data_IF_053401829667
#
_entry.id   IF_053401829667
#
_cell.length_a   1.000
_cell.length_b   1.000
_cell.length_c   1.000
_cell.angle_alpha   90.00
_cell.angle_beta   90.00
_cell.angle_gamma   90.00
#
_symmetry.space_group_name_H-M   'P 1'
#
loop_
_entity.id
_entity.type
_entity.pdbx_description
1 polymer ?
#
# COMPACT_ATOMS: atom_id res chain seq x y z
N UNK A 1 42.97 17.22 4.29
CA UNK A 1 41.50 17.04 3.80
C UNK A 1 40.67 16.02 3.15
N UNK A 2 40.21 15.08 4.77
CA UNK A 2 39.59 13.76 4.40
C UNK A 2 38.25 13.38 3.50
N UNK A 3 38.17 13.20 2.48
CA UNK A 3 36.96 12.88 1.66
C UNK A 3 36.28 12.03 2.89
N UNK A 4 35.52 11.90 3.86
CA UNK A 4 34.38 11.17 4.06
C UNK A 4 33.81 10.71 2.78
N UNK A 5 34.20 9.61 2.60
CA UNK A 5 32.84 9.03 1.45
C UNK A 5 32.08 8.81 2.28
N UNK A 6 31.03 9.05 2.87
CA UNK A 6 30.24 8.81 3.79
C UNK A 6 29.20 7.20 3.18
N UNK A 7 29.69 6.19 4.11
CA UNK A 7 28.69 5.31 3.56
C UNK A 7 27.78 5.69 4.71
N UNK A 8 26.29 5.05 3.72
CA UNK A 8 25.15 5.63 4.55
C UNK A 8 25.18 4.21 5.74
N UNK A 9 24.82 5.40 6.86
CA UNK A 9 24.60 4.01 7.70
C UNK A 9 23.11 3.44 7.76
N UNK A 10 22.98 1.92 8.39
CA UNK A 10 22.34 1.36 8.20
C UNK A 10 20.64 1.79 8.42
N UNK A 11 20.63 2.69 9.37
CA UNK A 11 19.39 3.84 9.87
C UNK A 11 18.79 4.47 8.53
N UNK A 12 20.16 5.37 8.46
CA UNK A 12 19.59 6.03 7.34
C UNK A 12 19.54 5.19 5.77
N UNK A 13 20.04 3.92 5.95
CA UNK A 13 19.36 3.38 4.73
C UNK A 13 18.26 2.79 4.44
N UNK A 14 17.62 2.31 5.66
CA UNK A 14 16.73 1.79 6.19
C UNK A 14 15.34 2.84 6.05
N UNK A 15 15.65 3.96 6.71
CA UNK A 15 14.82 5.45 6.63
C UNK A 15 14.49 6.00 5.17
N UNK A 16 15.63 5.88 4.71
CA UNK A 16 15.61 6.13 2.65
C UNK A 16 14.49 5.20 2.15
N UNK A 17 14.59 3.82 2.25
CA UNK A 17 14.09 2.42 2.17
C UNK A 17 11.85 2.56 2.48
N UNK A 18 12.26 2.84 3.53
CA UNK A 18 10.58 3.20 4.22
C UNK A 18 9.66 4.26 3.31
N UNK A 19 10.63 5.27 2.93
CA UNK A 19 9.98 6.23 1.94
C UNK A 19 10.21 6.30 0.63
N UNK A 20 10.83 5.57 0.01
CA UNK A 20 10.93 5.59 -1.50
C UNK A 20 9.54 4.32 -1.54
N UNK A 21 9.97 2.99 -0.58
CA UNK A 21 8.84 1.55 -1.10
C UNK A 21 7.46 2.05 -0.54
N UNK A 22 7.49 3.37 0.67
CA UNK A 22 6.12 3.72 1.11
C UNK A 22 5.27 4.51 -0.26
N UNK A 23 6.37 5.73 -0.66
CA UNK A 23 5.97 6.43 -1.77
C UNK A 23 5.61 5.13 -3.13
N UNK A 24 5.98 4.65 -3.40
CA UNK A 24 5.71 3.52 -4.23
C UNK A 24 4.63 2.79 -4.25
N UNK A 25 4.41 2.32 -3.33
CA UNK A 25 3.31 1.36 -2.68
C UNK A 25 1.91 2.59 -3.18
N UNK A 26 2.13 3.64 -2.32
CA UNK A 26 1.26 4.25 -2.36
C UNK A 26 0.90 4.57 -4.00
N UNK A 27 1.20 5.07 -5.10
CA UNK A 27 1.58 5.40 -6.53
C UNK A 27 1.04 4.28 -6.74
N UNK A 28 1.38 3.01 -6.91
CA UNK A 28 0.75 1.69 -6.97
C UNK A 28 -0.81 1.47 -6.89
N UNK A 29 -1.43 2.00 -5.62
CA UNK A 29 -2.19 2.09 -5.17
C UNK A 29 -3.03 3.19 -5.73
N UNK A 30 -3.21 4.54 -5.71
CA UNK A 30 -3.50 5.05 -6.46
C UNK A 30 -3.66 4.89 -7.86
N UNK A 31 -2.71 4.05 -8.40
CA UNK A 31 -3.14 3.92 -10.46
C UNK A 31 -3.84 2.68 -10.08
N UNK A 32 -4.10 1.86 -9.77
CA UNK A 32 -4.81 0.62 -9.40
C UNK A 32 -6.26 1.28 -8.77
N UNK A 33 -6.41 2.49 -8.43
CA UNK A 33 -7.86 3.29 -7.98
C UNK A 33 -8.29 3.79 -9.34
N UNK A 34 -7.64 4.95 -10.03
CA UNK A 34 -7.87 5.79 -10.91
C UNK A 34 -8.28 4.36 -12.06
N UNK A 35 -7.21 3.57 -12.60
CA UNK A 35 -7.16 2.17 -13.09
C UNK A 35 -8.91 1.56 -13.12
N UNK A 36 -9.06 1.13 -11.78
CA UNK A 36 -10.41 0.88 -11.25
C UNK A 36 -11.55 1.28 -11.46
N UNK A 37 -11.74 2.48 -11.31
CA UNK A 37 -13.13 3.32 -11.34
C UNK A 37 -13.18 3.35 -13.21
N UNK A 38 -12.05 4.00 -14.17
CA UNK A 38 -12.36 4.11 -15.46
C UNK A 38 -12.92 2.65 -16.22
N UNK A 39 -12.46 1.70 -15.69
CA UNK A 39 -13.08 0.84 -16.24
C UNK A 39 -14.65 0.16 -15.81
N UNK A 40 -14.93 1.23 -15.37
CA UNK A 40 -16.35 1.19 -14.77
C UNK A 40 -17.07 2.52 -15.36
N UNK A 41 -16.34 3.40 -15.37
CA UNK A 41 -17.16 4.68 -15.94
C UNK A 41 -16.97 4.90 -17.53
N UNK A 42 -15.94 4.37 -18.29
CA UNK A 42 -15.51 4.87 -19.57
C UNK A 42 -14.73 6.24 -19.32
N UNK A 43 -14.49 6.88 -18.20
CA UNK A 43 -14.01 8.36 -18.10
C UNK A 43 -12.98 8.78 -19.01
N UNK A 44 -11.71 7.27 -19.08
CA UNK A 44 -10.86 7.33 -19.47
C UNK A 44 -10.51 6.27 -21.03
N UNK A 45 -11.35 6.50 -21.60
CA UNK A 45 -11.36 5.80 -22.85
C UNK A 45 -10.60 6.33 -23.47
N UNK A 46 -10.42 7.71 -23.98
CA UNK A 46 -9.67 8.25 -24.52
C UNK A 46 -7.71 8.04 -24.64
N UNK A 47 -7.71 7.54 -23.04
CA UNK A 47 -6.44 7.19 -22.68
C UNK A 47 -5.77 5.72 -22.99
N UNK A 48 -6.60 5.64 -23.39
CA UNK A 48 -6.19 3.50 -24.00
C UNK A 48 -7.30 2.65 -23.77
N UNK A 49 -7.43 1.22 -24.36
CA UNK A 49 -8.01 0.47 -24.50
C UNK A 49 -8.12 -0.13 -22.79
N UNK A 50 -9.71 -0.57 -23.13
CA UNK A 50 -9.92 -1.51 -21.70
C UNK A 50 -9.19 -2.38 -21.48
N UNK A 51 -8.48 -3.54 -22.14
CA UNK A 51 -7.67 -4.41 -22.04
C UNK A 51 -6.06 -3.51 -21.20
N UNK A 52 -5.35 -2.67 -21.45
CA UNK A 52 -4.95 -2.15 -21.32
C UNK A 52 -4.79 -1.33 -19.62
N UNK A 53 -6.09 -0.66 -19.57
CA UNK A 53 -6.39 -0.24 -17.98
C UNK A 53 -6.89 -1.29 -17.02
N UNK A 54 -7.40 -2.31 -17.99
CA UNK A 54 -7.32 -3.88 -17.23
C UNK A 54 -6.12 -4.58 -16.36
N UNK A 55 -4.80 -4.35 -17.18
CA UNK A 55 -3.47 -5.07 -17.65
C UNK A 55 -2.63 -4.09 -16.43
N UNK A 56 -2.64 -2.72 -16.53
CA UNK A 56 -2.55 -1.83 -15.39
C UNK A 56 -2.85 -2.03 -14.28
N UNK A 57 -4.03 -1.85 -13.94
CA UNK A 57 -4.99 -2.22 -13.03
C UNK A 57 -3.95 -3.66 -12.11
N UNK A 58 -4.13 -4.63 -12.80
CA UNK A 58 -4.04 -6.11 -12.16
C UNK A 58 -2.10 -5.68 -11.69
N UNK A 59 -1.30 -5.46 -12.63
CA UNK A 59 -0.25 -5.13 -12.43
C UNK A 59 0.30 -4.35 -11.07
N UNK A 60 -0.43 -3.19 -11.14
CA UNK A 60 -0.46 -2.32 -9.81
C UNK A 60 -0.96 -3.20 -8.61
N UNK A 61 -1.85 -3.56 -8.70
CA UNK A 61 -2.21 -4.55 -7.20
C UNK A 61 -1.65 -5.79 -7.10
N UNK A 62 -1.14 -6.29 -7.89
CA UNK A 62 0.33 -6.83 -7.73
C UNK A 62 1.38 -5.98 -7.32
N UNK A 63 1.86 -5.26 -8.00
CA UNK A 63 3.53 -4.38 -7.39
C UNK A 63 3.27 -3.53 -5.78
N UNK A 64 1.93 -3.05 -5.50
CA UNK A 64 1.68 -2.06 -3.96
C UNK A 64 1.94 -3.55 -2.61
N UNK A 65 2.13 -4.85 -2.91
CA UNK A 65 2.43 -5.54 -2.18
C UNK A 65 3.61 -5.91 -1.95
N UNK A 66 4.66 -6.03 -2.64
CA UNK A 66 5.88 -6.24 -2.10
C UNK A 66 6.48 -4.74 -1.67
N UNK A 67 5.74 -3.78 -2.50
CA UNK A 67 6.58 -2.58 -2.27
C UNK A 67 5.64 -2.20 -0.08
N UNK A 68 4.91 -2.49 0.17
CA UNK A 68 3.78 -2.67 1.40
C UNK A 68 4.37 -3.11 2.30
N UNK A 69 5.19 -4.47 1.60
CA UNK A 69 6.12 -5.37 3.18
C UNK A 69 7.47 -4.52 2.85
N UNK A 70 7.88 -4.37 1.59
CA UNK A 70 9.29 -3.51 1.61
C UNK A 70 9.57 -2.37 3.12
N UNK A 71 8.23 -1.56 2.66
CA UNK A 71 7.84 -0.07 3.49
C UNK A 71 7.86 -0.45 5.05
N UNK A 72 6.78 -1.53 5.34
CA UNK A 72 6.64 -2.20 6.57
C UNK A 72 8.18 -2.91 7.34
N UNK A 73 8.97 -3.36 6.48
CA UNK A 73 10.34 -4.31 7.56
C UNK A 73 11.03 -3.05 7.56
N UNK A 74 11.15 -2.11 6.07
CA UNK A 74 11.82 -1.22 6.61
C UNK A 74 11.65 -0.01 7.92
N UNK A 75 10.51 0.14 8.26
CA UNK A 75 9.84 0.72 9.35
C UNK A 75 10.47 0.32 10.57
N UNK A 76 10.20 -1.39 10.72
CA UNK A 76 10.45 -2.08 11.87
C UNK A 76 11.93 -2.54 12.27
N UNK A 77 12.81 -2.47 11.31
CA UNK A 77 14.24 -2.34 11.12
C UNK A 77 14.54 -0.73 11.16
N UNK A 78 14.27 0.35 11.39
CA UNK A 78 14.94 2.18 11.61
C UNK A 78 14.38 1.83 13.15
N UNK A 79 15.81 1.61 13.61
CA UNK A 79 16.23 2.14 15.23
C UNK A 79 15.47 3.85 15.18
N UNK A 80 15.18 4.29 14.13
CA UNK A 80 14.67 5.62 14.76
C UNK A 80 13.24 5.87 15.25
N UNK A 81 12.56 4.85 14.36
CA UNK A 81 11.28 4.71 13.88
C UNK A 81 10.42 4.10 15.35
N UNK A 82 10.90 3.47 16.20
CA UNK A 82 10.55 3.23 17.49
C UNK A 82 9.15 2.38 17.13
N UNK A 83 8.88 1.61 16.24
CA UNK A 83 7.90 1.00 15.62
C UNK A 83 7.88 -0.99 16.38
N UNK A 84 7.13 -1.34 16.94
CA UNK A 84 7.42 -2.18 17.68
C UNK A 84 6.30 -3.11 15.85
N UNK A 85 6.41 -4.57 15.81
CA UNK A 85 5.96 -5.28 15.02
C UNK A 85 4.52 -5.52 15.35
N UNK A 86 4.42 -5.98 16.60
CA UNK A 86 2.83 -5.88 16.80
C UNK A 86 1.90 -4.36 16.75
N UNK A 87 2.28 -3.00 16.25
CA UNK A 87 1.70 -2.17 15.87
C UNK A 87 1.63 -1.72 14.32
N UNK A 88 1.80 -2.87 13.72
CA UNK A 88 1.76 -3.30 12.31
C UNK A 88 0.58 -4.01 12.48
N UNK A 89 0.15 -4.92 13.42
CA UNK A 89 -1.29 -5.57 13.19
C UNK A 89 -2.26 -5.03 14.03
N UNK A 90 -2.35 -4.25 15.23
CA UNK A 90 -2.90 -3.47 16.54
C UNK A 90 -3.26 -1.97 16.06
N UNK A 91 -4.24 -0.88 15.43
CA UNK A 91 -3.70 -0.19 15.12
C UNK A 91 -4.07 0.65 16.61
N UNK A 92 -3.64 1.99 16.50
CA UNK A 92 -3.48 2.90 17.73
C UNK A 92 -3.31 2.68 18.92
N UNK A 93 -1.97 1.57 18.88
CA UNK A 93 -1.51 0.89 20.17
C UNK A 93 0.26 1.88 20.52
N UNK A 94 0.88 2.15 19.47
CA UNK A 94 1.62 2.95 19.19
C UNK A 94 1.93 4.00 19.98
N UNK A 95 3.09 4.07 20.87
CA UNK A 95 3.23 5.38 21.97
C UNK A 95 3.48 6.79 21.13
N UNK A 96 4.27 6.43 19.97
CA UNK A 96 4.26 8.05 19.26
C UNK A 96 3.90 7.95 18.07
N UNK A 97 3.38 8.79 17.23
CA UNK A 97 2.32 8.81 16.05
C UNK A 97 1.10 7.54 16.52
N UNK A 98 0.70 7.71 17.14
CA UNK A 98 -0.61 6.76 17.76
C UNK A 98 -1.53 7.06 16.56
N UNK A 99 -2.02 8.41 16.70
CA UNK A 99 -3.08 8.21 15.00
C UNK A 99 -2.46 7.72 13.82
N UNK A 100 -1.78 8.72 13.14
CA UNK A 100 -0.91 8.15 12.22
C UNK A 100 -0.14 6.97 11.99
N UNK A 101 0.33 6.15 12.77
CA UNK A 101 0.34 4.70 12.75
C UNK A 101 -0.78 3.87 13.23
N UNK A 102 -1.63 4.35 13.31
CA UNK A 102 -2.95 3.62 13.86
C UNK A 102 -3.58 3.93 12.54
N UNK A 103 -3.73 4.82 11.81
CA UNK A 103 -4.55 4.90 10.32
C UNK A 103 -4.15 4.20 9.32
N UNK A 104 -2.72 4.24 9.42
CA UNK A 104 -1.57 3.04 8.43
C UNK A 104 -1.73 1.50 8.51
N UNK A 105 -2.00 1.17 9.87
CA UNK A 105 -2.15 0.05 10.35
C UNK A 105 -3.45 -0.54 9.69
N UNK A 106 -4.31 0.06 10.06
CA UNK A 106 -6.19 0.10 9.44
C UNK A 106 -6.26 0.17 8.27
N UNK A 107 -5.26 0.40 7.48
CA UNK A 107 -5.51 1.45 5.85
C UNK A 107 -4.43 -0.15 5.56
N UNK A 108 -3.68 -0.65 6.44
CA UNK A 108 -2.73 -1.98 5.71
C UNK A 108 -4.03 -3.36 5.81
N UNK A 109 -4.40 -3.20 6.86
CA UNK A 109 -5.48 -4.22 7.42
C UNK A 109 -7.04 -4.64 6.65
N UNK A 110 -7.24 -3.72 6.03
CA UNK A 110 -8.27 -3.63 5.24
C UNK A 110 -7.80 -3.72 3.42
N UNK A 111 -7.03 -3.05 3.47
CA UNK A 111 -5.68 -3.98 1.77
C UNK A 111 -5.46 -5.59 1.70
N UNK A 112 -5.21 -6.08 3.03
CA UNK A 112 -5.02 -7.50 3.16
C UNK A 112 -6.97 -7.88 2.76
N UNK A 113 -7.72 -7.52 3.42
CA UNK A 113 -8.75 -8.17 3.40
C UNK A 113 -9.26 -8.10 2.04
N UNK A 114 -8.98 -6.47 1.21
CA UNK A 114 -9.16 -6.21 0.12
C UNK A 114 -8.60 -7.33 -1.03
N UNK A 115 -7.38 -7.65 -0.62
CA UNK A 115 -6.46 -8.52 -1.80
C UNK A 115 -7.20 -9.73 -1.91
N UNK A 116 -7.63 -10.36 -0.62
CA UNK A 116 -7.68 -11.51 0.21
C UNK A 116 -8.77 -11.83 -1.05
N UNK A 117 -10.11 -11.01 -0.80
CA UNK A 117 -11.11 -11.36 -1.30
C UNK A 117 -11.22 -10.87 -2.77
N UNK A 118 -10.32 -10.53 -3.48
CA UNK A 118 -10.24 -10.42 -4.72
C UNK A 118 -9.41 -11.41 -5.27
N UNK A 119 -8.35 -12.16 -4.75
CA UNK A 119 -8.19 -13.58 -5.02
C UNK A 119 -8.75 -14.70 -4.83
N UNK A 120 -9.81 -14.72 -3.66
CA UNK A 120 -10.82 -15.98 -3.76
C UNK A 120 -12.61 -14.95 -4.50
N UNK A 121 -12.48 -14.18 -5.25
CA UNK A 121 -13.38 -13.72 -6.33
C UNK A 121 -14.14 -14.90 -6.79
N UNK A 122 -13.21 -16.23 -7.49
CA UNK A 122 -14.13 -17.25 -7.87
C UNK A 122 -15.27 -17.98 -7.23
N UNK A 123 -15.03 -18.08 -5.76
CA UNK A 123 -15.49 -18.70 -4.79
C UNK A 123 -16.49 -18.44 -3.69
N UNK A 124 -17.15 -16.95 -4.08
CA UNK A 124 -17.42 -15.83 -3.82
C UNK A 124 -18.95 -14.86 -4.78
N UNK A 125 -19.84 -15.16 -3.64
CA UNK A 125 -21.13 -14.26 -4.66
C UNK A 125 -20.69 -12.65 -4.78
N UNK A 126 -21.16 -12.62 -6.17
CA UNK A 126 -20.26 -11.40 -6.98
C UNK A 126 -20.98 -9.75 -6.24
N UNK A 127 -22.45 -9.98 -5.58
CA UNK A 127 -22.38 -8.72 -4.51
C UNK A 127 -21.60 -8.27 -3.68
N UNK A 128 -21.30 -9.66 -2.84
CA UNK A 128 -20.36 -9.76 -1.91
C UNK A 128 -18.77 -9.68 -1.78
N UNK A 129 -18.38 -9.95 -3.17
CA UNK A 129 -16.90 -9.36 -3.85
C UNK A 129 -17.00 -7.36 -4.12
N UNK A 130 -17.92 -7.70 -4.71
CA UNK A 130 -18.06 -6.08 -5.13
C UNK A 130 -18.24 -4.70 -3.37
N UNK A 131 -19.17 -5.35 -2.73
CA UNK A 131 -19.11 -4.61 -1.62
C UNK A 131 -17.41 -4.38 -0.83
N UNK A 132 -16.98 -5.61 -0.57
CA UNK A 132 -16.17 -6.09 -0.40
C UNK A 132 -14.57 -4.62 -0.57
N UNK A 133 -14.75 -5.10 -2.04
CA UNK A 133 -13.64 -3.97 -2.51
C UNK A 133 -13.99 -2.82 -2.76
N UNK A 134 -15.32 -2.48 -2.75
CA UNK A 134 -15.40 -1.05 -2.14
C UNK A 134 -14.44 -0.28 -0.71
N UNK A 135 -14.17 -1.45 0.11
CA UNK A 135 -13.42 -0.89 0.64
C UNK A 135 -11.85 -0.55 0.56
N UNK A 136 -11.48 -0.74 -0.50
CA UNK A 136 -10.46 -0.43 -1.26
C UNK A 136 -10.26 1.78 -1.52
N UNK A 137 -11.46 1.97 -1.39
CA UNK A 137 -11.67 3.25 -1.31
C UNK A 137 -11.17 4.48 0.11
N UNK A 138 -11.43 2.83 1.18
CA UNK A 138 -11.78 3.61 2.54
C UNK A 138 -10.38 3.71 2.88
N UNK A 139 -9.68 2.65 2.65
CA UNK A 139 -8.17 1.85 2.57
C UNK A 139 -7.31 2.95 2.79
N UNK A 140 -7.69 3.55 1.24
CA UNK A 140 -6.43 4.87 0.11
C UNK A 140 -6.51 5.86 0.91
N UNK A 141 -8.30 6.78 1.76
CA UNK A 141 -7.88 8.06 2.21
C UNK A 141 -7.43 7.19 3.42
N UNK A 142 -6.87 6.20 4.22
CA UNK A 142 -6.00 6.16 5.37
C UNK A 142 -4.70 6.06 5.18
N UNK A 143 -4.18 5.94 3.93
CA UNK A 143 -2.98 6.20 3.32
C UNK A 143 -2.52 7.64 3.12
#
# INVERSE_FOLDING_TARGET
MRKRGGCMTADQFFWVLARVAGLGSYAALAIALVTGIALRTAVLDWLGSNRTLRSLHEYTTILWIPLAGLHLIALVLDGTSRIAVIDLVIPFRAAYGTLAIGLGTLAVDILIVVTATAWFKRRMPGALWKWLHRLAYVAFGLV
#
